data_IF_480674003858
#
_entry.id   IF_480674003858
#
_cell.length_a   1.000
_cell.length_b   1.000
_cell.length_c   1.000
_cell.angle_alpha   90.00
_cell.angle_beta   90.00
_cell.angle_gamma   90.00
#
_symmetry.space_group_name_H-M   'P 1'
#
loop_
_entity.id
_entity.type
_entity.pdbx_description
1 polymer ?
#
# COMPACT_ATOMS: atom_id res chain seq x y z
N UNK A 1 -6.35 -17.33 58.85
CA UNK A 1 -5.60 -16.13 58.64
C UNK A 1 -6.14 -16.52 56.75
N UNK A 2 -7.70 -16.42 56.84
CA UNK A 2 -8.61 -14.92 56.80
C UNK A 2 -7.47 -13.68 55.80
N UNK A 3 -7.87 -13.94 54.87
CA UNK A 3 -9.53 -12.31 54.36
C UNK A 3 -8.64 -11.26 54.21
N UNK A 4 -8.66 -10.79 53.00
CA UNK A 4 -9.33 -9.85 52.15
C UNK A 4 -9.47 -9.88 50.72
N UNK A 5 -11.18 -9.31 50.48
CA UNK A 5 -11.45 -9.04 49.58
C UNK A 5 -11.92 -7.99 49.30
N UNK A 6 -11.57 -7.59 48.40
CA UNK A 6 -12.34 -5.77 48.27
C UNK A 6 -11.78 -5.25 46.66
N UNK A 7 -12.85 -4.98 45.62
CA UNK A 7 -14.21 -4.66 45.17
C UNK A 7 -14.11 -4.25 44.20
N UNK A 8 -15.48 -4.43 43.30
CA UNK A 8 -15.74 -4.36 42.19
C UNK A 8 -15.88 -2.57 41.95
N UNK A 9 -15.98 -2.16 41.15
CA UNK A 9 -16.99 -1.10 40.38
C UNK A 9 -17.55 -1.17 39.26
N UNK A 10 -18.53 -1.73 38.95
CA UNK A 10 -19.45 -0.46 38.51
C UNK A 10 -19.12 0.51 37.54
N UNK A 11 -19.52 0.44 35.64
CA UNK A 11 -20.80 0.20 34.79
C UNK A 11 -20.87 1.89 35.31
N UNK A 12 -20.96 2.13 33.72
CA UNK A 12 -21.73 3.78 33.74
C UNK A 12 -21.59 4.13 32.26
N UNK A 13 -22.29 4.05 31.16
CA UNK A 13 -22.96 4.20 30.10
C UNK A 13 -22.68 6.06 29.27
N UNK A 14 -22.16 6.05 28.05
CA UNK A 14 -23.18 7.30 27.09
C UNK A 14 -23.18 6.43 26.09
N UNK A 15 -24.08 5.59 25.56
CA UNK A 15 -24.26 5.71 24.07
C UNK A 15 -25.19 7.02 23.87
N UNK A 16 -25.29 7.73 23.35
CA UNK A 16 -26.50 8.67 22.53
C UNK A 16 -25.98 10.02 21.85
N UNK A 17 -25.54 10.13 21.25
CA UNK A 17 -25.69 11.54 20.10
C UNK A 17 -25.86 10.89 19.02
N UNK A 18 -26.55 10.39 18.28
CA UNK A 18 -27.87 11.39 17.78
C UNK A 18 -27.25 11.72 16.06
N UNK A 19 -27.88 10.33 15.32
CA UNK A 19 -28.44 10.96 13.72
C UNK A 19 -29.24 12.33 14.08
N UNK A 20 -28.33 13.24 12.92
CA UNK A 20 -29.70 14.40 12.42
C UNK A 20 -28.22 15.12 11.41
N UNK A 21 -28.32 14.50 9.81
CA UNK A 21 -28.51 15.68 9.04
C UNK A 21 -28.43 15.08 8.03
N UNK A 22 -29.39 13.75 7.23
CA UNK A 22 -29.55 14.46 5.76
C UNK A 22 -30.76 15.82 5.31
N UNK A 23 -30.39 15.95 3.79
CA UNK A 23 -31.21 16.60 3.69
C UNK A 23 -31.23 18.08 3.22
N UNK A 24 -30.46 18.53 2.27
CA UNK A 24 -31.08 19.72 1.53
C UNK A 24 -30.65 19.20 -0.17
N UNK A 25 -31.56 18.98 -1.01
CA UNK A 25 -31.66 18.80 -2.00
C UNK A 25 -32.08 20.02 -2.82
N UNK A 26 -31.89 20.68 -4.07
CA UNK A 26 -32.63 21.82 -4.73
C UNK A 26 -32.87 21.17 -6.27
N UNK A 27 -33.66 19.93 -6.74
CA UNK A 27 -34.01 19.86 -7.78
C UNK A 27 -34.30 20.83 -8.41
N UNK A 28 -33.81 21.57 -10.06
CA UNK A 28 -34.59 22.23 -10.58
C UNK A 28 -33.81 22.11 -12.31
N UNK A 29 -34.84 21.19 -12.53
CA UNK A 29 -34.99 21.11 -14.50
C UNK A 29 -35.43 22.64 -15.20
N UNK A 30 -34.70 22.43 -16.08
CA UNK A 30 -35.46 22.91 -17.15
C UNK A 30 -34.82 22.49 -18.69
N UNK A 31 -35.28 22.08 -19.48
CA UNK A 31 -35.59 21.59 -20.64
C UNK A 31 -34.90 22.59 -21.65
N UNK A 32 -34.24 21.59 -22.52
CA UNK A 32 -34.20 21.79 -23.88
C UNK A 32 -33.78 22.89 -24.74
N UNK A 33 -32.77 22.46 -25.97
CA UNK A 33 -33.25 22.92 -27.29
C UNK A 33 -32.02 22.21 -28.01
N UNK A 34 -32.34 21.77 -29.15
CA UNK A 34 -31.31 21.08 -29.95
C UNK A 34 -30.57 21.77 -30.83
N UNK A 35 -29.38 21.49 -31.37
CA UNK A 35 -29.40 21.69 -32.81
C UNK A 35 -27.84 20.90 -32.93
N UNK A 36 -28.05 19.96 -33.71
CA UNK A 36 -27.43 19.00 -34.59
C UNK A 36 -26.06 19.65 -35.29
N UNK A 37 -25.12 19.39 -35.17
CA UNK A 37 -24.24 19.94 -35.66
C UNK A 37 -23.22 19.12 -36.47
N UNK A 38 -23.17 18.32 -37.49
CA UNK A 38 -22.29 17.49 -37.58
C UNK A 38 -21.06 18.08 -38.48
N UNK A 39 -20.29 17.81 -37.79
CA UNK A 39 -18.95 18.38 -37.92
C UNK A 39 -18.06 17.50 -38.28
N UNK A 40 -17.77 17.13 -39.62
CA UNK A 40 -16.90 16.16 -40.49
C UNK A 40 -15.86 15.95 -39.08
N UNK A 41 -15.43 15.24 -39.03
CA UNK A 41 -13.97 14.60 -38.74
C UNK A 41 -12.79 14.58 -40.20
N UNK A 42 -12.10 15.37 -39.72
CA UNK A 42 -10.79 15.70 -41.33
C UNK A 42 -9.83 14.93 -40.12
N UNK A 43 -9.85 13.72 -41.14
CA UNK A 43 -8.87 12.76 -41.18
C UNK A 43 -7.32 12.75 -40.74
N UNK A 44 -7.28 13.57 -39.96
CA UNK A 44 -5.03 13.76 -39.92
C UNK A 44 -4.50 12.37 -40.00
N UNK A 45 -3.65 12.17 -40.91
CA UNK A 45 -2.79 10.99 -41.33
C UNK A 45 -1.67 11.76 -39.92
N UNK A 46 -2.00 10.31 -39.11
CA UNK A 46 -0.18 9.77 -38.63
C UNK A 46 0.09 10.56 -36.80
N UNK A 47 -0.83 10.36 -36.21
CA UNK A 47 -0.51 9.93 -34.67
C UNK A 47 -0.14 8.40 -34.64
N UNK A 48 0.59 8.06 -34.65
CA UNK A 48 1.38 6.77 -34.52
C UNK A 48 0.60 6.84 -32.51
N UNK A 49 -0.02 5.89 -32.17
CA UNK A 49 -0.22 5.82 -30.72
C UNK A 49 1.45 5.47 -29.95
N UNK A 50 1.61 6.93 -29.54
CA UNK A 50 2.87 6.26 -28.60
C UNK A 50 2.01 5.45 -27.19
N UNK A 51 3.02 4.42 -27.50
CA UNK A 51 2.50 3.32 -26.64
C UNK A 51 2.84 3.79 -25.35
N UNK A 52 1.77 4.75 -24.60
CA UNK A 52 2.33 4.65 -22.94
C UNK A 52 2.84 3.89 -22.17
N UNK A 53 3.59 3.89 -21.96
CA UNK A 53 4.99 2.66 -21.31
C UNK A 53 4.05 3.07 -20.10
N UNK A 54 3.48 1.63 -19.79
CA UNK A 54 2.66 1.15 -18.73
C UNK A 54 3.45 1.59 -17.28
N UNK A 55 3.34 2.42 -16.71
CA UNK A 55 4.15 2.98 -15.67
C UNK A 55 3.74 2.12 -14.46
N UNK A 56 4.42 0.93 -15.00
CA UNK A 56 3.55 -0.35 -13.31
C UNK A 56 4.09 0.37 -12.19
N UNK A 57 3.16 0.43 -11.43
CA UNK A 57 2.91 0.95 -9.79
C UNK A 57 4.26 -0.22 -9.14
N UNK A 58 4.90 0.17 -8.75
CA UNK A 58 5.71 -0.43 -7.69
C UNK A 58 5.22 -0.08 -6.37
N UNK A 59 5.18 -1.35 -5.35
CA UNK A 59 5.27 -1.49 -3.60
C UNK A 59 6.11 -1.54 -2.65
N UNK A 60 6.48 -1.06 -2.06
CA UNK A 60 7.80 -1.12 -1.47
C UNK A 60 7.13 -1.13 0.33
N UNK A 61 7.52 -2.20 0.60
CA UNK A 61 6.64 -2.72 2.24
C UNK A 61 8.04 -2.60 3.02
N UNK A 62 7.90 -2.47 4.58
CA UNK A 62 8.96 -2.02 5.45
C UNK A 62 8.84 -3.15 6.32
N UNK A 63 9.37 -4.22 6.17
CA UNK A 63 9.23 -4.86 7.26
C UNK A 63 10.71 -5.04 8.34
N UNK A 64 10.30 -5.52 9.66
CA UNK A 64 11.43 -5.87 10.90
C UNK A 64 12.19 -7.23 10.59
N UNK A 65 13.55 -7.04 10.33
CA UNK A 65 14.81 -8.43 10.14
C UNK A 65 14.20 -9.16 11.24
N UNK A 66 12.80 -9.08 12.17
CA UNK A 66 12.62 -10.27 12.91
C UNK A 66 11.89 -11.30 12.14
N UNK A 67 11.58 -10.61 11.00
CA UNK A 67 10.77 -11.64 10.51
C UNK A 67 11.14 -12.46 9.04
N UNK A 68 12.76 -12.71 9.46
CA UNK A 68 13.66 -13.27 7.96
C UNK A 68 13.43 -14.45 7.79
N UNK A 69 12.95 -15.32 8.93
CA UNK A 69 12.45 -16.51 8.59
C UNK A 69 11.86 -16.51 7.31
N UNK A 70 10.47 -15.23 7.39
CA UNK A 70 9.30 -15.50 6.41
C UNK A 70 10.10 -14.40 5.03
N UNK A 71 10.80 -14.04 5.30
CA UNK A 71 11.83 -13.02 4.26
C UNK A 71 12.09 -13.92 2.96
N UNK A 72 13.06 -14.94 4.09
CA UNK A 72 14.36 -15.75 3.42
C UNK A 72 13.71 -16.46 2.26
N UNK A 73 12.30 -17.26 2.42
CA UNK A 73 11.70 -17.77 1.15
C UNK A 73 11.33 -17.14 0.10
N UNK A 74 11.14 -15.63 0.48
CA UNK A 74 10.69 -14.81 -0.85
C UNK A 74 11.92 -14.29 -1.63
N UNK A 75 13.27 -14.44 -1.29
CA UNK A 75 14.11 -13.97 -2.37
C UNK A 75 14.50 -14.76 -2.99
N UNK A 76 14.06 -15.93 -2.77
CA UNK A 76 14.09 -16.97 -3.97
C UNK A 76 13.22 -17.07 -5.09
N UNK A 77 11.91 -16.99 -4.74
CA UNK A 77 10.52 -16.92 -5.60
C UNK A 77 10.46 -15.76 -5.63
N UNK A 78 9.84 -15.70 -7.14
CA UNK A 78 9.51 -14.84 -7.68
C UNK A 78 7.83 -14.43 -7.75
N UNK A 79 7.09 -15.23 -6.80
CA UNK A 79 6.16 -14.98 -6.56
C UNK A 79 5.64 -14.86 -5.83
N UNK A 80 4.23 -14.32 -4.60
CA UNK A 80 3.49 -14.38 -3.68
C UNK A 80 2.12 -15.38 -3.69
N UNK A 81 2.25 -15.99 -2.85
CA UNK A 81 0.87 -16.90 -2.68
C UNK A 81 -0.12 -16.05 -1.56
N UNK A 82 -1.31 -16.56 -1.72
CA UNK A 82 -2.42 -15.94 -0.94
C UNK A 82 -2.01 -15.79 0.51
N UNK A 83 -1.56 -17.11 0.86
CA UNK A 83 -1.34 -16.91 2.40
C UNK A 83 -0.54 -16.16 3.05
N UNK A 84 1.09 -16.32 1.70
CA UNK A 84 2.02 -14.96 1.69
C UNK A 84 1.56 -13.58 1.65
N UNK A 85 0.48 -13.04 1.32
CA UNK A 85 0.37 -11.81 0.89
C UNK A 85 -0.56 -11.68 2.35
N UNK A 86 -1.17 -12.39 2.71
CA UNK A 86 -2.09 -12.10 4.17
C UNK A 86 -1.17 -12.08 5.24
N UNK A 87 0.00 -12.73 4.75
CA UNK A 87 1.25 -12.26 6.09
C UNK A 87 2.06 -11.39 6.05
N UNK A 88 2.30 -10.99 4.59
CA UNK A 88 3.11 -9.67 4.67
C UNK A 88 1.97 -8.66 5.44
N UNK A 89 0.86 -8.74 4.59
CA UNK A 89 0.09 -7.50 5.65
C UNK A 89 0.14 -7.75 6.78
N UNK A 90 0.05 -8.96 7.29
CA UNK A 90 0.74 -8.51 9.21
C UNK A 90 1.33 -8.28 9.41
N UNK A 91 2.59 -8.45 8.94
CA UNK A 91 3.97 -8.19 9.42
C UNK A 91 4.34 -6.29 8.97
N UNK A 92 3.79 -5.79 7.88
CA UNK A 92 4.22 -4.98 7.39
C UNK A 92 3.67 -3.35 8.08
N UNK A 93 4.47 -3.03 8.40
CA UNK A 93 4.36 -1.33 8.90
C UNK A 93 3.87 -0.32 8.45
N UNK A 94 4.49 -0.20 7.60
CA UNK A 94 5.30 0.90 6.64
C UNK A 94 4.97 0.46 5.26
N UNK A 95 4.13 1.23 4.27
CA UNK A 95 4.25 0.93 2.85
C UNK A 95 4.93 2.40 1.94
N UNK A 96 4.86 2.21 0.72
CA UNK A 96 5.59 3.34 -0.04
C UNK A 96 4.72 2.37 -1.29
N UNK A 97 4.21 3.61 -2.44
CA UNK A 97 3.43 3.29 -3.25
C UNK A 97 3.97 4.59 -4.47
N UNK A 98 4.56 3.80 -5.66
CA UNK A 98 5.05 5.20 -6.47
C UNK A 98 5.57 3.75 -7.98
N UNK A 99 6.43 4.73 -8.73
CA UNK A 99 6.90 4.15 -10.21
C UNK A 99 8.35 3.73 -9.86
N UNK A 100 8.92 3.11 -10.73
CA UNK A 100 10.36 2.80 -10.71
C UNK A 100 11.33 3.38 -10.61
N UNK A 101 10.93 4.54 -11.43
CA UNK A 101 11.62 6.02 -11.73
C UNK A 101 11.67 6.54 -10.29
N UNK A 102 10.64 6.73 -9.31
CA UNK A 102 10.91 7.10 -8.40
C UNK A 102 11.65 6.83 -7.31
N UNK A 103 11.55 5.27 -7.63
CA UNK A 103 11.99 4.34 -6.40
C UNK A 103 13.44 4.21 -6.75
N UNK A 104 13.92 3.90 -7.99
CA UNK A 104 15.45 3.99 -8.43
C UNK A 104 15.98 5.85 -8.03
N UNK A 105 15.50 6.61 -8.04
CA UNK A 105 16.23 7.75 -7.52
C UNK A 105 15.72 8.05 -6.36
N UNK A 106 15.31 7.26 -5.51
CA UNK A 106 15.59 7.08 -3.74
C UNK A 106 16.47 6.10 -3.38
N UNK A 107 16.65 4.79 -4.24
CA UNK A 107 17.80 3.82 -4.09
C UNK A 107 19.33 4.07 -3.68
N UNK A 108 19.71 5.10 -4.59
CA UNK A 108 20.74 6.22 -4.53
C UNK A 108 21.28 6.22 -2.85
N UNK A 109 19.74 6.53 -2.07
CA UNK A 109 20.16 7.01 -0.60
C UNK A 109 20.03 6.07 0.14
N UNK A 110 19.21 4.78 -0.11
CA UNK A 110 18.66 3.41 0.63
C UNK A 110 20.44 2.71 0.92
N UNK A 111 21.08 2.60 -0.21
CA UNK A 111 22.27 1.88 -0.09
C UNK A 111 23.22 2.33 0.88
N UNK A 112 23.15 3.45 1.40
CA UNK A 112 24.16 4.22 2.52
C UNK A 112 24.06 3.50 3.83
N UNK A 113 22.99 2.57 4.21
CA UNK A 113 22.12 2.07 5.43
C UNK A 113 22.22 0.35 4.85
N UNK A 114 23.31 0.14 4.38
CA UNK A 114 23.28 -1.41 4.34
C UNK A 114 24.38 -1.59 5.55
N UNK A 115 23.56 -3.00 6.37
CA UNK A 115 24.18 -3.85 7.62
C UNK A 115 25.16 -4.62 7.29
N UNK A 116 26.92 -3.93 7.80
CA UNK A 116 27.64 -4.85 7.79
C UNK A 116 27.56 -6.54 8.57
N UNK A 117 28.32 -7.33 7.96
CA UNK A 117 27.75 -8.41 8.95
C UNK A 117 28.19 -8.73 10.13
N UNK A 118 27.46 -8.82 11.10
CA UNK A 118 27.96 -9.06 12.39
C UNK A 118 27.85 -7.55 13.10
N UNK A 119 27.03 -7.01 12.54
CA UNK A 119 26.68 -5.36 12.89
C UNK A 119 24.69 -5.61 12.83
N UNK A 120 24.08 -6.81 12.89
CA UNK A 120 22.51 -6.94 12.63
C UNK A 120 22.24 -6.63 14.00
N UNK A 121 21.00 -6.57 13.89
CA UNK A 121 20.34 -5.58 14.93
C UNK A 121 18.64 -6.01 15.47
N UNK A 122 17.90 -6.26 15.63
CA UNK A 122 16.83 -6.95 15.41
C UNK A 122 15.69 -5.44 15.17
N UNK A 123 16.40 -4.01 15.13
CA UNK A 123 15.84 -2.79 14.73
C UNK A 123 15.64 -2.91 13.35
N UNK A 124 17.09 -3.39 12.56
CA UNK A 124 16.82 -3.56 11.63
C UNK A 124 15.73 -3.54 10.54
N UNK A 125 15.84 -3.85 9.14
CA UNK A 125 14.50 -3.87 8.67
C UNK A 125 15.26 -4.51 7.07
N UNK A 126 14.07 -5.28 6.27
CA UNK A 126 13.95 -5.51 4.68
C UNK A 126 13.55 -4.70 4.47
N UNK A 127 13.23 -4.22 2.80
CA UNK A 127 11.97 -3.97 2.12
C UNK A 127 11.81 -4.93 1.13
N UNK A 128 10.51 -5.31 1.04
CA UNK A 128 10.03 -6.41 -0.29
C UNK A 128 9.68 -5.13 -0.69
N UNK A 129 10.09 -5.19 -2.09
CA UNK A 129 10.12 -4.65 -3.13
C UNK A 129 9.25 -5.39 -4.34
N UNK A 130 7.62 -4.95 -4.62
CA UNK A 130 6.85 -5.54 -5.48
C UNK A 130 6.19 -5.09 -6.53
N UNK A 131 7.12 -5.28 -7.88
CA UNK A 131 6.05 -4.43 -8.88
C UNK A 131 4.79 -4.97 -9.17
N UNK A 132 4.08 -5.10 -9.54
CA UNK A 132 2.59 -4.79 -9.88
C UNK A 132 2.46 -5.03 -11.33
N UNK A 133 1.28 -5.98 -11.85
CA UNK A 133 1.11 -6.45 -12.84
C UNK A 133 0.39 -5.04 -13.21
N UNK A 134 -0.48 -4.86 -12.43
CA UNK A 134 -1.54 -3.56 -12.83
C UNK A 134 -1.77 -2.96 -11.72
N UNK A 135 -2.17 -1.16 -11.62
CA UNK A 135 -2.11 -0.86 -10.95
C UNK A 135 -3.29 -0.80 -9.78
N UNK A 136 -3.45 -1.24 -8.39
CA UNK A 136 -4.49 -1.19 -7.44
C UNK A 136 -5.07 0.01 -6.35
N UNK A 137 -5.68 -0.23 -6.26
CA UNK A 137 -6.26 1.37 -5.57
C UNK A 137 -6.30 0.60 -4.08
N UNK A 138 -6.35 0.01 -4.20
CA UNK A 138 -6.09 -0.88 -2.43
C UNK A 138 -4.94 -0.73 -1.50
N UNK A 139 -4.00 -0.37 -2.54
CA UNK A 139 -2.34 0.01 -1.67
C UNK A 139 -2.74 1.12 -1.75
N UNK A 140 -3.46 2.76 -2.34
CA UNK A 140 -3.23 3.98 -1.83
C UNK A 140 -3.32 4.59 -0.22
N UNK A 141 -2.58 5.36 0.08
CA UNK A 141 -2.79 5.84 1.05
C UNK A 141 -4.75 6.52 1.31
N UNK A 142 -4.92 6.27 2.89
CA UNK A 142 -5.59 6.27 3.37
C UNK A 142 -7.01 5.61 2.70
N UNK A 143 -6.80 4.42 2.04
CA UNK A 143 -7.67 4.06 1.82
C UNK A 143 -8.10 3.47 3.28
N UNK A 144 -9.32 2.00 3.21
CA UNK A 144 -9.99 1.75 4.29
C UNK A 144 -9.17 -0.14 4.90
N UNK A 145 -9.40 -0.50 6.04
CA UNK A 145 -8.13 -1.37 6.61
C UNK A 145 -8.52 -2.76 5.69
N UNK A 146 -10.01 -2.86 5.50
CA UNK A 146 -10.35 -4.14 4.48
C UNK A 146 -10.15 -3.94 3.29
N UNK A 147 -9.96 -2.61 2.70
CA UNK A 147 -9.69 -3.08 1.31
C UNK A 147 -8.41 -3.06 1.33
N UNK A 148 -7.54 -2.83 2.20
CA UNK A 148 -5.68 -2.36 2.08
C UNK A 148 -5.72 -4.29 2.16
N UNK A 149 -6.26 -5.29 3.29
CA UNK A 149 -6.14 -6.17 3.39
C UNK A 149 -6.83 -7.11 1.72
N UNK A 150 -7.70 -7.11 1.74
CA UNK A 150 -7.97 -7.51 -0.23
C UNK A 150 -7.16 -6.91 -1.13
N UNK A 151 -6.51 -6.00 -1.06
CA UNK A 151 -5.46 -5.58 -1.77
C UNK A 151 -4.15 -6.66 -2.03
N UNK A 152 -3.47 -7.26 -0.17
CA UNK A 152 -2.33 -7.84 0.35
C UNK A 152 -2.87 -9.08 -0.52
N UNK A 153 -4.32 -9.60 -0.19
CA UNK A 153 -4.48 -11.31 -0.39
C UNK A 153 -4.33 -11.24 -2.14
N UNK A 154 -4.71 -10.04 -3.59
CA UNK A 154 -5.03 -10.27 -4.43
C UNK A 154 -2.99 -10.24 -4.63
N UNK A 155 -2.59 -9.98 -4.22
CA UNK A 155 -0.93 -9.93 -4.78
C UNK A 155 -0.38 -11.28 -5.53
N UNK A 156 -1.05 -12.10 -5.20
CA UNK A 156 -0.75 -13.65 -5.64
C UNK A 156 -0.90 -13.36 -7.49
N UNK A 157 -2.14 -12.62 -7.73
CA UNK A 157 -2.27 -12.44 -8.39
C UNK A 157 -1.74 -10.75 -9.12
N UNK A 158 -1.59 -10.08 -8.67
CA UNK A 158 -0.93 -9.06 -9.17
C UNK A 158 0.32 -8.99 -9.09
N UNK A 159 1.09 -9.19 -8.14
CA UNK A 159 2.75 -9.41 -8.26
C UNK A 159 3.34 -9.67 -9.46
N UNK A 160 4.40 -9.16 -10.02
CA UNK A 160 4.85 -9.26 -11.30
C UNK A 160 6.76 -9.96 -11.21
N UNK A 161 6.75 -9.11 -10.21
CA UNK A 161 8.51 -9.07 -9.88
C UNK A 161 7.77 -9.07 -8.27
N UNK A 162 8.86 -9.75 -7.64
CA UNK A 162 8.76 -9.41 -5.65
C UNK A 162 11.05 -9.47 -5.54
N UNK A 163 11.15 -8.79 -5.28
CA UNK A 163 12.61 -8.53 -4.14
C UNK A 163 12.42 -8.37 -3.11
N UNK A 164 13.52 -8.89 -2.69
CA UNK A 164 13.71 -8.42 -1.26
C UNK A 164 15.72 -8.09 -1.06
N UNK A 165 15.34 -6.84 -0.28
CA UNK A 165 16.80 -6.23 -0.23
C UNK A 165 17.59 -6.97 0.71
N UNK A 166 18.77 -6.68 0.55
CA UNK A 166 19.49 -6.74 2.10
C UNK A 166 19.21 -5.98 3.40
N UNK A 167 19.72 -6.52 4.32
CA UNK A 167 19.60 -5.85 5.61
C UNK A 167 19.59 -4.48 5.69
N UNK A 168 18.90 -3.76 5.97
CA UNK A 168 19.09 -2.83 6.06
C UNK A 168 18.86 -1.80 7.57
N UNK A 169 19.53 -0.67 7.94
CA UNK A 169 19.26 0.22 9.04
C UNK A 169 18.04 0.63 9.11
N UNK A 170 17.15 0.87 10.74
CA UNK A 170 15.86 1.46 10.42
C UNK A 170 16.03 2.73 9.76
N UNK A 171 16.83 3.45 9.40
CA UNK A 171 16.65 4.85 9.12
C UNK A 171 16.76 4.79 7.59
N UNK A 172 16.92 3.54 6.75
CA UNK A 172 16.63 3.44 5.47
C UNK A 172 15.49 3.95 4.82
N UNK A 173 14.20 3.68 5.51
CA UNK A 173 13.08 3.72 5.33
C UNK A 173 12.95 5.73 5.57
N UNK A 174 12.94 6.35 5.99
CA UNK A 174 12.68 7.97 6.75
C UNK A 174 12.95 8.27 5.14
N UNK A 175 13.91 8.01 3.66
CA UNK A 175 13.70 8.46 2.72
C UNK A 175 13.04 8.19 1.89
N UNK A 176 12.43 7.14 1.95
CA UNK A 176 11.40 6.77 1.01
C UNK A 176 9.90 7.15 1.26
N UNK A 177 9.23 8.41 2.04
CA UNK A 177 8.11 8.91 2.60
C UNK A 177 7.23 7.68 2.99
N UNK A 178 7.23 6.80 3.38
CA UNK A 178 6.35 5.24 3.30
C UNK A 178 5.11 6.68 4.54
N UNK A 179 4.16 5.59 4.46
CA UNK A 179 2.45 6.44 5.28
C UNK A 179 2.72 4.11 6.23
N UNK A 180 1.76 4.64 6.79
CA UNK A 180 1.19 3.39 7.67
C UNK A 180 -0.04 2.97 7.48
N UNK A 181 0.61 1.24 7.32
CA UNK A 181 -0.87 0.47 6.75
C UNK A 181 -2.24 0.75 8.00
#
# INVERSE_FOLDING_TARGET
MEVLLIVLGLVGSAVALCLKKQQDEPSQLPTRERIESVSNPSFTPGEIPIAQENTKQVLVLVISASQVEFLEPLKDKNHIDVSEGEQLYQITRYLWLGSETELSQKRANINKYSVAKGAESEYNIYLVEIKLKQDDEGFKPNVNQLDRYDAFRKLADLAGEVKVSDRLQIEAYENLEVYNR
#
